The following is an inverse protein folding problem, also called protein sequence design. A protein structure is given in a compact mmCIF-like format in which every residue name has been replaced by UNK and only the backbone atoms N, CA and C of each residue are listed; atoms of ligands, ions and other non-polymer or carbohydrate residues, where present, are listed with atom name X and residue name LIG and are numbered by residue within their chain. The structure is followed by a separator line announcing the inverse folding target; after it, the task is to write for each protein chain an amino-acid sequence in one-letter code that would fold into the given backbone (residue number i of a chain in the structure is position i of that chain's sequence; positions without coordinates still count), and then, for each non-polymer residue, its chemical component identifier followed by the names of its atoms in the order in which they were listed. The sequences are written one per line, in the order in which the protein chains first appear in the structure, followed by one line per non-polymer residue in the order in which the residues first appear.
data_IF_666892147040
#
_entry.id   IF_666892147040
#
_cell.length_a   1.000
_cell.length_b   1.000
_cell.length_c   1.000
_cell.angle_alpha   90.00
_cell.angle_beta   90.00
_cell.angle_gamma   90.00
#
_symmetry.space_group_name_H-M   'P 1'
#
loop_
_entity.id
_entity.type
_entity.pdbx_description
1 polymer ?
#
# COMPACT_ATOMS: atom_id res chain seq x y z
N UNK A 1 2.94 44.08 75.70
CA UNK A 1 1.78 45.04 74.42
C UNK A 1 2.86 43.80 73.34
N UNK A 2 2.10 42.99 71.86
CA UNK A 2 1.98 42.79 70.96
C UNK A 2 0.98 41.85 70.60
N UNK A 3 -0.33 42.11 69.71
CA UNK A 3 -1.23 41.14 69.75
C UNK A 3 -0.71 40.32 68.62
N UNK A 4 -1.20 38.93 68.88
CA UNK A 4 -1.64 37.98 67.90
C UNK A 4 -2.27 38.28 66.58
N UNK A 5 -2.10 38.89 65.88
CA UNK A 5 -2.90 39.34 64.83
C UNK A 5 -2.80 37.41 63.78
N UNK A 6 -3.82 36.99 63.67
CA UNK A 6 -4.66 35.66 63.11
C UNK A 6 -4.47 35.98 61.53
N UNK A 7 -3.85 35.47 61.02
CA UNK A 7 -3.41 35.95 59.20
C UNK A 7 -4.84 35.05 58.80
N UNK A 8 -6.24 35.49 58.45
CA UNK A 8 -7.30 35.19 57.50
C UNK A 8 -6.73 34.97 56.07
N UNK A 9 -6.98 33.49 56.00
CA UNK A 9 -6.89 32.78 55.00
C UNK A 9 -8.36 33.03 53.61
N UNK A 10 -8.05 33.81 52.70
CA UNK A 10 -9.38 34.19 51.81
C UNK A 10 -9.39 33.06 51.06
N UNK A 11 -10.25 32.57 51.01
CA UNK A 11 -10.86 31.01 50.09
C UNK A 11 -10.91 31.25 48.87
N UNK A 12 -11.05 30.54 47.63
CA UNK A 12 -11.00 30.74 46.49
C UNK A 12 -12.32 30.87 45.81
N UNK A 13 -12.58 32.23 45.38
CA UNK A 13 -13.97 32.14 44.54
C UNK A 13 -13.63 31.61 43.19
N UNK A 14 -15.25 30.60 43.20
CA UNK A 14 -15.01 29.98 41.55
C UNK A 14 -16.16 31.65 40.92
N UNK A 15 -15.13 31.66 39.45
CA UNK A 15 -15.99 32.26 38.39
C UNK A 15 -15.79 31.18 37.04
N UNK A 16 -16.72 31.39 36.50
CA UNK A 16 -16.62 30.41 35.56
C UNK A 16 -16.39 32.02 34.40
N UNK A 17 -15.44 31.87 33.27
CA UNK A 17 -16.38 31.20 31.73
C UNK A 17 -15.68 31.06 30.66
N UNK A 18 -15.68 30.57 29.56
CA UNK A 18 -14.87 30.11 28.28
C UNK A 18 -13.53 30.54 28.12
N UNK A 19 -12.49 29.46 28.40
CA UNK A 19 -11.18 29.73 27.80
C UNK A 19 -10.93 29.70 26.32
N UNK A 20 -10.75 31.03 25.78
CA UNK A 20 -11.19 31.00 24.27
C UNK A 20 -9.57 29.73 23.63
N UNK A 21 -9.71 29.36 22.74
CA UNK A 21 -9.02 28.60 22.17
C UNK A 21 -8.05 29.58 21.39
N UNK A 22 -6.80 29.78 22.11
CA UNK A 22 -5.56 30.49 21.64
C UNK A 22 -4.37 29.62 20.68
N UNK A 23 -5.11 29.76 19.17
CA UNK A 23 -4.02 29.48 18.54
C UNK A 23 -2.96 30.34 18.14
N UNK A 24 -1.83 29.97 19.06
CA UNK A 24 -0.41 30.50 18.75
C UNK A 24 -0.02 29.65 17.42
N UNK A 25 0.07 30.39 16.57
CA UNK A 25 1.34 30.20 15.36
C UNK A 25 2.10 29.14 15.26
N UNK A 26 1.81 28.70 14.22
CA UNK A 26 2.71 27.22 13.96
C UNK A 26 4.18 27.47 12.88
N UNK A 27 4.82 28.65 13.64
CA UNK A 27 5.31 29.65 12.43
C UNK A 27 7.13 30.21 13.17
N UNK A 28 7.42 29.78 14.18
CA UNK A 28 8.67 29.94 14.60
C UNK A 28 9.54 28.80 15.63
N UNK A 29 9.75 27.61 14.48
CA UNK A 29 10.50 26.47 15.05
C UNK A 29 11.63 26.13 13.72
N UNK A 30 11.26 26.85 12.81
CA UNK A 30 11.53 26.76 11.30
C UNK A 30 13.29 27.19 11.12
N UNK A 31 14.15 27.74 12.21
CA UNK A 31 15.34 28.64 12.14
C UNK A 31 16.12 27.78 13.04
N UNK A 32 16.80 26.75 12.97
CA UNK A 32 17.85 26.66 13.34
C UNK A 32 18.70 25.04 13.78
N UNK A 33 19.24 24.94 12.52
CA UNK A 33 20.10 23.83 12.29
C UNK A 33 19.57 23.12 10.69
N UNK A 34 20.17 23.31 9.76
CA UNK A 34 20.17 22.46 8.33
C UNK A 34 21.02 21.28 8.97
N UNK A 35 20.07 20.17 8.43
CA UNK A 35 20.35 18.98 7.21
C UNK A 35 19.10 18.83 6.83
N UNK A 36 18.45 19.24 6.20
CA UNK A 36 16.95 18.83 5.11
C UNK A 36 17.44 17.50 4.06
N UNK A 37 17.95 16.53 4.99
CA UNK A 37 17.67 15.38 4.01
C UNK A 37 16.47 15.31 3.67
N UNK A 38 16.11 15.07 2.67
CA UNK A 38 14.84 15.39 2.45
C UNK A 38 13.57 14.16 3.27
N UNK A 39 12.11 15.14 3.97
CA UNK A 39 11.69 14.36 4.46
C UNK A 39 11.18 14.09 3.07
N UNK A 40 10.51 12.88 2.67
CA UNK A 40 9.50 11.61 2.08
C UNK A 40 8.27 11.65 2.77
N UNK A 41 7.60 12.41 3.44
CA UNK A 41 6.27 12.22 4.17
C UNK A 41 5.60 11.71 2.99
N UNK A 42 5.79 9.90 3.33
CA UNK A 42 4.75 8.86 3.26
C UNK A 42 3.97 8.32 4.26
N UNK A 43 2.73 9.16 4.73
CA UNK A 43 1.70 8.46 5.26
C UNK A 43 2.10 7.27 6.79
N UNK A 44 3.23 8.29 7.74
CA UNK A 44 2.64 8.01 9.50
C UNK A 44 1.54 7.20 9.54
N UNK A 45 0.61 7.06 9.34
CA UNK A 45 -0.53 6.72 9.81
C UNK A 45 -1.31 5.93 9.41
N UNK A 46 -0.88 4.58 10.42
CA UNK A 46 -1.31 3.20 10.12
C UNK A 46 -0.56 2.28 9.02
N UNK A 47 0.91 1.66 9.66
CA UNK A 47 1.75 1.61 9.98
C UNK A 47 2.39 -0.01 9.43
N UNK A 48 2.31 -0.48 8.26
CA UNK A 48 2.78 -1.58 8.02
C UNK A 48 4.45 -0.91 8.47
N UNK A 49 5.36 -2.31 8.70
CA UNK A 49 6.80 -1.75 9.04
C UNK A 49 7.48 -1.73 7.88
N UNK A 50 8.27 -1.03 7.33
CA UNK A 50 8.96 -0.69 6.07
C UNK A 50 9.48 -1.53 6.11
N UNK A 51 10.21 -2.33 4.52
CA UNK A 51 11.11 -3.48 4.71
C UNK A 51 12.43 -4.02 5.72
N UNK A 52 12.84 -2.16 5.56
CA UNK A 52 14.54 -1.88 6.26
C UNK A 52 14.03 -2.26 7.96
N UNK A 53 12.78 -1.82 8.14
CA UNK A 53 12.70 -1.78 9.88
C UNK A 53 12.17 -3.41 10.40
N UNK A 54 11.65 -4.08 9.58
CA UNK A 54 11.68 -5.83 9.56
C UNK A 54 13.27 -6.04 9.64
N UNK A 55 14.01 -5.80 8.57
CA UNK A 55 15.50 -6.30 8.54
C UNK A 55 16.17 -5.97 9.59
N UNK A 56 15.65 -5.25 10.21
CA UNK A 56 16.52 -4.82 11.76
C UNK A 56 15.76 -5.53 12.74
N UNK A 57 14.45 -5.97 13.16
CA UNK A 57 13.86 -6.35 13.99
C UNK A 57 14.77 -8.03 13.86
N UNK A 58 14.95 -8.28 12.49
CA UNK A 58 15.25 -9.44 12.00
C UNK A 58 16.54 -9.65 12.73
N UNK A 59 17.61 -8.73 12.36
CA UNK A 59 19.12 -8.28 13.11
C UNK A 59 18.88 -8.88 14.44
N UNK A 60 18.44 -7.55 15.38
CA UNK A 60 17.76 -7.64 16.42
C UNK A 60 17.68 -8.95 16.71
N UNK A 61 16.66 -10.28 16.75
CA UNK A 61 16.74 -11.31 16.76
C UNK A 61 17.75 -11.83 16.37
N UNK A 62 18.27 -12.08 15.79
CA UNK A 62 20.12 -12.85 15.87
C UNK A 62 21.01 -13.03 17.04
N UNK A 63 20.53 -11.56 17.88
CA UNK A 63 21.34 -11.95 19.21
C UNK A 63 21.15 -13.03 20.49
N UNK A 64 21.74 -13.97 20.93
CA UNK A 64 21.94 -14.56 21.46
C UNK A 64 20.68 -14.53 22.86
N UNK A 65 20.42 -15.01 23.45
CA UNK A 65 19.44 -14.92 24.65
C UNK A 65 18.20 -14.08 24.69
N UNK A 66 18.25 -13.17 23.57
CA UNK A 66 16.65 -11.94 23.74
C UNK A 66 15.41 -12.60 23.50
N UNK A 67 14.63 -12.19 24.06
CA UNK A 67 13.24 -12.43 24.39
C UNK A 67 12.45 -11.31 23.34
N UNK A 68 11.57 -11.59 22.93
CA UNK A 68 10.75 -10.23 22.09
C UNK A 68 9.75 -9.60 22.17
N UNK A 69 10.37 -9.47 24.12
CA UNK A 69 9.77 -8.02 24.17
C UNK A 69 10.95 -7.39 24.55
N UNK A 70 12.17 -7.54 24.59
CA UNK A 70 13.36 -7.06 24.93
C UNK A 70 13.72 -6.74 23.20
N UNK A 71 13.58 -7.68 22.82
CA UNK A 71 13.70 -6.91 20.86
C UNK A 71 12.48 -5.85 20.25
N UNK A 72 11.88 -5.68 21.02
CA UNK A 72 10.33 -4.64 20.59
C UNK A 72 10.96 -3.26 21.68
N UNK A 73 11.33 -3.86 22.59
CA UNK A 73 11.72 -2.51 23.48
C UNK A 73 13.14 -1.68 22.67
N UNK A 74 13.93 -2.71 23.07
CA UNK A 74 15.33 -1.87 21.83
C UNK A 74 14.67 -1.26 20.41
N UNK A 75 13.80 -1.98 19.49
CA UNK A 75 13.53 -1.53 18.45
C UNK A 75 12.54 -0.52 18.88
N UNK A 76 11.61 -0.21 19.80
CA UNK A 76 11.08 1.13 20.36
C UNK A 76 11.82 2.38 20.65
N UNK A 77 12.75 1.91 21.45
CA UNK A 77 13.85 3.18 21.96
C UNK A 77 14.60 3.79 20.56
N UNK A 78 14.85 2.89 19.85
CA UNK A 78 15.46 3.33 18.38
C UNK A 78 14.23 4.10 17.52
N UNK A 79 13.11 3.93 17.63
CA UNK A 79 12.36 4.46 16.48
C UNK A 79 11.56 5.49 17.25
N UNK A 80 11.51 6.02 18.34
CA UNK A 80 10.93 7.36 19.11
C UNK A 80 9.42 8.22 18.51
N UNK A 81 10.02 8.37 17.07
CA UNK A 81 8.80 8.68 15.93
C UNK A 81 7.82 8.15 15.85
N UNK A 82 8.07 7.15 16.04
CA UNK A 82 6.64 6.01 15.65
C UNK A 82 5.42 5.25 16.69
N UNK A 83 4.47 5.26 16.24
CA UNK A 83 3.77 4.44 17.41
C UNK A 83 4.86 2.88 17.39
N UNK A 84 4.96 2.60 18.74
CA UNK A 84 5.38 1.57 19.16
C UNK A 84 4.71 0.45 19.03
N UNK A 85 5.89 -0.84 18.94
CA UNK A 85 5.76 -2.13 17.98
C UNK A 85 5.05 -3.00 18.84
N UNK A 86 4.85 -3.38 18.84
CA UNK A 86 3.88 -4.66 20.15
C UNK A 86 4.96 -6.16 19.85
N UNK A 87 5.28 -6.96 21.22
CA UNK A 87 5.98 -7.93 21.09
C UNK A 87 5.86 -9.57 20.04
N UNK A 88 4.40 -9.40 19.97
CA UNK A 88 3.21 -10.49 19.10
C UNK A 88 3.56 -9.87 17.71
N UNK A 89 4.02 -8.92 17.30
CA UNK A 89 4.18 -8.33 15.80
C UNK A 89 5.74 -8.93 15.45
N UNK A 90 6.89 -8.55 16.46
CA UNK A 90 8.00 -9.28 16.71
C UNK A 90 8.39 -10.56 16.44
N UNK A 91 7.52 -11.44 16.99
CA UNK A 91 7.23 -12.69 17.27
C UNK A 91 6.24 -13.32 15.84
N UNK A 92 5.83 -12.73 15.54
CA UNK A 92 5.20 -12.67 13.58
C UNK A 92 6.12 -12.97 12.23
N UNK A 93 7.12 -12.02 12.72
CA UNK A 93 7.71 -11.70 11.99
C UNK A 93 9.09 -12.76 11.71
N UNK A 94 9.25 -12.91 13.23
CA UNK A 94 10.68 -13.93 13.27
C UNK A 94 10.45 -15.33 12.93
N UNK A 95 8.85 -15.38 13.03
CA UNK A 95 8.46 -16.99 12.90
C UNK A 95 8.20 -17.06 11.31
N UNK A 96 7.71 -16.43 10.51
CA UNK A 96 7.51 -15.65 9.23
C UNK A 96 8.78 -15.78 8.72
N UNK A 97 10.28 -15.21 9.24
CA UNK A 97 11.44 -15.76 8.38
C UNK A 97 12.11 -16.72 8.61
N UNK A 98 12.04 -17.33 9.86
CA UNK A 98 12.10 -18.36 9.79
C UNK A 98 11.76 -19.87 8.91
N UNK A 99 10.35 -19.71 8.49
CA UNK A 99 9.79 -20.38 7.96
C UNK A 99 10.03 -20.65 6.39
N UNK A 100 10.40 -18.85 6.30
CA UNK A 100 10.15 -18.88 4.26
C UNK A 100 11.65 -18.25 4.51
N UNK A 101 12.53 -17.67 4.80
CA UNK A 101 13.99 -17.02 4.80
C UNK A 101 13.50 -16.03 3.99
N UNK A 102 12.60 -15.06 4.24
CA UNK A 102 12.18 -14.09 3.61
C UNK A 102 11.54 -12.67 4.48
N UNK A 103 12.15 -11.74 4.66
CA UNK A 103 11.88 -10.65 5.15
C UNK A 103 10.54 -10.20 4.55
N UNK A 104 10.26 -10.11 2.69
CA UNK A 104 9.19 -9.57 2.45
C UNK A 104 7.87 -10.05 2.60
N UNK A 105 6.60 -9.24 2.63
CA UNK A 105 5.89 -10.14 2.31
C UNK A 105 5.24 -10.88 1.08
N UNK A 106 4.77 -11.75 1.98
CA UNK A 106 3.70 -12.86 0.81
C UNK A 106 2.95 -12.25 0.20
N UNK A 107 3.03 -12.70 -1.43
CA UNK A 107 1.67 -11.53 -2.03
C UNK A 107 0.45 -12.34 -1.44
N UNK A 108 -0.03 -11.27 -1.76
CA UNK A 108 -1.95 -11.55 -0.85
C UNK A 108 -2.10 -12.54 -1.96
N UNK A 109 -2.71 -13.80 -1.23
CA UNK A 109 -4.17 -14.68 -1.91
C UNK A 109 -4.31 -14.06 -2.40
N UNK A 110 -4.99 -13.51 -3.57
CA UNK A 110 -6.32 -12.44 -4.16
C UNK A 110 -7.27 -13.73 -4.92
N UNK A 111 -8.45 -13.53 -5.38
CA UNK A 111 -9.30 -14.27 -6.24
C UNK A 111 -8.57 -14.98 -7.16
N UNK A 112 -9.03 -16.94 -6.70
CA UNK A 112 -7.77 -17.09 -7.65
C UNK A 112 -8.17 -17.11 -9.26
N UNK A 113 -7.25 -17.47 -9.82
CA UNK A 113 -7.41 -17.02 -11.18
C UNK A 113 -7.75 -18.29 -12.24
N UNK A 114 -8.72 -18.44 -13.31
CA UNK A 114 -9.15 -18.92 -13.96
C UNK A 114 -7.97 -20.17 -13.99
N UNK A 115 -8.18 -21.89 -14.06
CA UNK A 115 -7.25 -22.54 -14.52
C UNK A 115 -6.60 -22.51 -15.66
N UNK A 116 -5.39 -22.56 -15.80
CA UNK A 116 -4.92 -22.62 -16.92
C UNK A 116 -5.06 -23.17 -18.50
N UNK A 117 -5.12 -24.91 -17.73
CA UNK A 117 -6.11 -25.65 -18.84
C UNK A 117 -7.66 -25.48 -19.44
N UNK A 118 -8.22 -24.16 -18.46
CA UNK A 118 -9.58 -23.60 -19.15
C UNK A 118 -9.01 -22.89 -19.69
N UNK A 119 -7.84 -21.99 -19.60
CA UNK A 119 -7.21 -21.10 -20.71
C UNK A 119 -6.73 -21.80 -22.54
N UNK A 120 -6.09 -22.98 -21.91
CA UNK A 120 -5.63 -23.29 -23.16
C UNK A 120 -6.55 -24.00 -24.54
N UNK A 121 -7.87 -24.34 -23.61
CA UNK A 121 -8.84 -24.85 -23.86
C UNK A 121 -9.81 -23.93 -24.51
N UNK A 122 -9.38 -22.89 -24.28
CA UNK A 122 -10.79 -21.53 -24.94
C UNK A 122 -9.62 -20.88 -26.14
N UNK A 123 -8.73 -21.48 -25.82
CA UNK A 123 -7.46 -20.39 -26.82
C UNK A 123 -7.51 -21.51 -28.22
N UNK A 124 -6.90 -22.38 -27.46
CA UNK A 124 -7.11 -23.68 -28.67
C UNK A 124 -8.37 -23.61 -29.46
N UNK A 125 -9.55 -22.95 -28.85
CA UNK A 125 -10.93 -23.27 -29.56
C UNK A 125 -11.03 -21.77 -30.33
N UNK A 126 -10.81 -21.23 -30.00
CA UNK A 126 -10.66 -19.38 -30.44
C UNK A 126 -9.84 -19.34 -31.71
N UNK A 127 -8.17 -20.06 -31.71
CA UNK A 127 -7.62 -20.37 -32.69
C UNK A 127 -8.29 -20.71 -33.82
N UNK A 128 -8.47 -22.32 -33.40
CA UNK A 128 -9.66 -22.99 -34.40
C UNK A 128 -10.48 -22.49 -35.23
N UNK A 129 -11.11 -21.30 -34.82
CA UNK A 129 -12.39 -20.93 -35.09
C UNK A 129 -12.35 -19.41 -34.66
N UNK A 130 -11.97 -18.02 -35.43
CA UNK A 130 -11.60 -17.07 -34.54
C UNK A 130 -12.81 -16.18 -35.37
N UNK A 131 -13.50 -16.17 -36.31
CA UNK A 131 -14.86 -15.68 -37.15
C UNK A 131 -16.00 -16.03 -35.79
N UNK A 132 -15.44 -17.40 -34.69
CA UNK A 132 -17.15 -17.69 -34.04
C UNK A 132 -17.16 -16.76 -32.82
N UNK A 133 -18.44 -16.64 -32.49
CA UNK A 133 -18.91 -15.71 -31.11
C UNK A 133 -18.25 -16.33 -29.91
N UNK A 134 -18.18 -15.08 -29.16
CA UNK A 134 -17.86 -15.76 -28.04
C UNK A 134 -19.00 -16.28 -27.26
N UNK A 135 -20.16 -15.95 -27.41
CA UNK A 135 -21.33 -16.55 -26.96
C UNK A 135 -21.61 -18.32 -27.10
N UNK A 136 -21.17 -18.74 -28.45
CA UNK A 136 -20.82 -19.85 -28.92
C UNK A 136 -20.04 -20.71 -28.20
N UNK A 137 -18.56 -19.89 -28.04
CA UNK A 137 -17.53 -20.53 -27.75
C UNK A 137 -17.91 -20.70 -25.87
N UNK A 138 -18.64 -20.03 -25.33
CA UNK A 138 -18.82 -19.96 -23.97
C UNK A 138 -19.73 -21.08 -23.74
N UNK A 139 -21.15 -21.17 -24.59
CA UNK A 139 -21.62 -22.67 -24.73
C UNK A 139 -21.39 -23.76 -25.04
N UNK A 140 -20.29 -23.72 -25.71
CA UNK A 140 -19.33 -25.25 -26.14
C UNK A 140 -18.37 -25.44 -24.79
N UNK A 141 -17.88 -24.60 -24.14
CA UNK A 141 -16.77 -24.81 -23.36
C UNK A 141 -17.13 -24.77 -21.75
N UNK A 142 -18.83 -24.66 -21.36
CA UNK A 142 -18.89 -24.18 -20.25
C UNK A 142 -18.50 -22.88 -19.45
N UNK A 143 -17.62 -22.40 -20.00
CA UNK A 143 -17.33 -20.87 -19.74
C UNK A 143 -17.91 -19.87 -19.75
N UNK A 144 -18.36 -18.67 -18.46
CA UNK A 144 -19.01 -17.75 -19.15
C UNK A 144 -18.58 -16.34 -19.97
N UNK A 145 -19.03 -16.38 -20.72
CA UNK A 145 -18.74 -14.82 -21.82
C UNK A 145 -17.91 -13.98 -21.06
N UNK A 146 -17.98 -13.08 -20.12
CA UNK A 146 -16.84 -12.35 -19.59
C UNK A 146 -15.64 -12.78 -18.92
N UNK A 147 -15.18 -13.81 -18.45
CA UNK A 147 -13.93 -14.87 -18.62
C UNK A 147 -13.39 -14.75 -19.48
N UNK A 148 -14.15 -15.70 -20.46
CA UNK A 148 -13.44 -15.49 -22.42
C UNK A 148 -12.84 -14.28 -22.49
N UNK A 149 -13.93 -13.21 -22.32
CA UNK A 149 -13.46 -11.94 -22.77
C UNK A 149 -12.20 -11.72 -22.27
N UNK A 150 -12.38 -11.43 -21.22
CA UNK A 150 -11.06 -11.02 -20.06
C UNK A 150 -9.56 -12.05 -20.47
N UNK A 151 -9.95 -13.19 -20.43
CA UNK A 151 -8.67 -14.12 -20.88
C UNK A 151 -7.95 -13.77 -22.32
N UNK A 152 -9.02 -13.64 -23.14
CA UNK A 152 -8.62 -12.71 -24.70
C UNK A 152 -8.15 -11.77 -24.43
N UNK A 153 -8.62 -10.80 -23.96
CA UNK A 153 -7.72 -9.28 -23.68
C UNK A 153 -6.52 -9.56 -22.73
N UNK A 154 -6.11 -10.37 -21.66
CA UNK A 154 -5.11 -10.30 -20.83
C UNK A 154 -3.55 -11.63 -22.37
N UNK A 155 -4.22 -12.45 -23.39
CA UNK A 155 -3.80 -12.50 -24.75
C UNK A 155 -3.42 -11.55 -25.18
N UNK A 156 -4.05 -10.43 -25.53
CA UNK A 156 -3.83 -9.42 -26.08
C UNK A 156 -4.59 -9.47 -27.55
N UNK A 157 -5.28 -10.80 -27.46
CA UNK A 157 -6.44 -11.22 -29.05
C UNK A 157 -6.73 -9.87 -29.65
N UNK A 158 -6.14 -9.12 -29.96
CA UNK A 158 -7.25 -7.79 -30.46
C UNK A 158 -7.84 -8.12 -32.13
N UNK A 159 -8.75 -7.08 -32.23
CA UNK A 159 -9.21 -7.36 -33.69
C UNK A 159 -8.14 -6.66 -34.32
N UNK A 160 -7.57 -7.32 -35.62
CA UNK A 160 -6.96 -6.70 -36.52
C UNK A 160 -7.66 -5.52 -37.46
N UNK A 161 -7.60 -4.79 -37.39
CA UNK A 161 -8.42 -3.88 -38.20
C UNK A 161 -7.16 -3.03 -39.06
N UNK A 162 -7.82 -3.62 -40.66
CA UNK A 162 -7.16 -3.46 -41.59
C UNK A 162 -7.71 -2.34 -42.10
N UNK A 163 -6.57 -1.40 -41.97
CA UNK A 163 -6.13 0.19 -42.88
C UNK A 163 -6.22 -0.09 -44.11
N UNK A 164 -6.85 0.60 -44.90
CA UNK A 164 -6.86 0.13 -46.23
C UNK A 164 -6.14 1.58 -46.63
N UNK A 165 -4.58 1.69 -47.06
CA UNK A 165 -4.45 2.63 -47.46
C UNK A 165 -4.34 3.25 -49.00
N UNK A 166 -4.77 4.21 -49.20
CA UNK A 166 -5.37 4.59 -50.69
C UNK A 166 -3.79 4.76 -51.42
N UNK A 167 -3.06 4.33 -52.42
CA UNK A 167 -2.66 5.34 -53.03
C UNK A 167 -2.88 6.67 -53.70
N UNK A 168 -1.98 7.47 -53.54
CA UNK A 168 -2.27 8.68 -54.96
C UNK A 168 -1.57 8.58 -55.78
N UNK A 169 -2.35 8.32 -57.08
CA UNK A 169 -1.40 8.54 -58.23
C UNK A 169 -1.81 10.47 -58.40
N UNK A 170 0.07 10.39 -59.91
CA UNK A 170 -0.03 12.01 -60.07
C UNK A 170 -1.22 12.29 -60.76
N UNK A 171 -2.58 11.55 -61.75
CA UNK A 171 -3.30 12.10 -62.20
C UNK A 171 -4.53 12.11 -61.38
N UNK A 172 -4.76 11.73 -60.02
CA UNK A 172 -5.34 12.07 -59.15
C UNK A 172 -5.43 13.51 -58.66
N UNK A 173 -5.34 14.70 -58.77
CA UNK A 173 -5.58 15.99 -58.43
C UNK A 173 -6.90 16.63 -59.63
N UNK A 174 -5.71 16.21 -60.78
CA UNK A 174 -6.69 16.46 -61.83
C UNK A 174 -8.01 15.88 -62.21
N UNK A 175 -8.43 15.12 -61.86
CA UNK A 175 -9.54 14.03 -61.47
C UNK A 175 -11.02 14.49 -60.14
N UNK A 176 -10.17 15.24 -59.98
CA UNK A 176 -11.08 15.99 -58.30
C UNK A 176 -11.73 17.32 -58.94
N UNK A 177 -11.11 17.86 -59.81
CA UNK A 177 -12.01 19.21 -60.30
C UNK A 177 -13.22 19.00 -61.26
#
# INVERSE_FOLDING_TARGET
MLSLATVQIPQPLCFGHGLLVCRLERSAVKSLVGIHVGYQAKDDRMMAQSKEERIEIVLLGGREGWSYRKIAEEFNLRHTYRQPIYFTAVGKLIKKFKETGSVLDKPRSGRPKTSDETKEAVMAKVSASPKKSLRRTSTVLGVPKPTIHRMLVEEKFHRYNLQILHHLNEDDPDRRM
#
